data_IF_539136584287
#
_entry.id   IF_539136584287
#
_cell.length_a   1.000
_cell.length_b   1.000
_cell.length_c   1.000
_cell.angle_alpha   90.00
_cell.angle_beta   90.00
_cell.angle_gamma   90.00
#
_symmetry.space_group_name_H-M   'P 1'
#
loop_
_entity.id
_entity.type
_entity.pdbx_description
1 polymer ?
#
# COMPACT_ATOMS: atom_id res chain seq x y z
N UNK A 1 -32.22 -19.79 -12.07
CA UNK A 1 -31.97 -19.96 -10.56
C UNK A 1 -31.20 -19.77 -10.08
N UNK A 2 -31.50 -18.13 -9.46
CA UNK A 2 -29.93 -17.51 -8.78
C UNK A 2 -29.73 -18.13 -7.17
N UNK A 3 -28.19 -18.97 -7.26
CA UNK A 3 -27.84 -19.07 -5.81
C UNK A 3 -27.61 -17.32 -4.98
N UNK A 4 -28.51 -17.46 -3.70
CA UNK A 4 -28.74 -16.41 -3.22
C UNK A 4 -26.80 -16.90 -2.89
N UNK A 5 -26.25 -15.64 -2.80
CA UNK A 5 -25.15 -15.34 -2.29
C UNK A 5 -24.78 -15.51 -0.65
N UNK A 6 -24.21 -16.50 -0.42
CA UNK A 6 -23.98 -16.53 1.34
C UNK A 6 -22.86 -15.78 1.77
N UNK A 7 -23.44 -14.83 2.70
CA UNK A 7 -22.47 -13.69 3.46
C UNK A 7 -22.24 -14.41 4.68
N UNK A 8 -21.26 -14.50 5.17
CA UNK A 8 -20.24 -15.22 6.07
C UNK A 8 -20.22 -13.56 7.41
N UNK A 9 -19.86 -14.37 8.52
CA UNK A 9 -19.90 -13.48 9.37
C UNK A 9 -18.28 -12.69 9.32
N UNK A 10 -18.96 -11.13 9.02
CA UNK A 10 -17.45 -9.97 8.82
C UNK A 10 -16.59 -10.15 9.32
N UNK A 11 -15.42 -10.27 8.99
CA UNK A 11 -14.48 -9.50 10.09
C UNK A 11 -14.76 -7.82 10.02
N UNK A 12 -14.29 -7.63 11.46
CA UNK A 12 -15.29 -6.33 12.09
C UNK A 12 -13.89 -5.95 13.20
N UNK A 13 -14.23 -5.11 13.51
CA UNK A 13 -13.00 -4.33 14.75
C UNK A 13 -11.95 -2.91 14.23
N UNK A 14 -11.26 -2.70 15.30
CA UNK A 14 -10.26 -1.96 14.74
C UNK A 14 -9.68 -1.51 13.93
N UNK A 15 -8.75 -3.28 13.90
CA UNK A 15 -7.67 -3.69 13.15
C UNK A 15 -8.05 -3.22 11.49
N UNK A 16 -9.12 -3.90 11.41
CA UNK A 16 -9.71 -3.81 9.61
C UNK A 16 -10.24 -2.58 9.47
N UNK A 17 -10.65 -1.91 9.89
CA UNK A 17 -11.16 -0.13 10.35
C UNK A 17 -9.56 0.34 9.68
N UNK A 18 -9.01 0.23 10.35
CA UNK A 18 -7.59 1.47 10.41
C UNK A 18 -6.61 0.71 9.07
N UNK A 19 -6.45 -0.66 8.90
CA UNK A 19 -6.32 -1.34 7.44
C UNK A 19 -6.43 -0.60 6.14
N UNK A 20 -8.70 -0.51 6.25
CA UNK A 20 -8.93 0.10 5.20
C UNK A 20 -8.63 1.98 4.86
N UNK A 21 -8.57 2.08 6.22
CA UNK A 21 -8.01 3.49 6.13
C UNK A 21 -6.98 4.18 5.69
N UNK A 22 -5.85 3.14 6.08
CA UNK A 22 -4.42 3.28 5.51
C UNK A 22 -4.23 2.96 4.04
N UNK A 23 -5.52 2.01 3.44
CA UNK A 23 -5.42 2.19 2.01
C UNK A 23 -6.39 2.79 1.20
N UNK A 24 -6.97 3.92 1.92
CA UNK A 24 -7.12 5.04 1.67
C UNK A 24 -6.45 6.54 1.63
N UNK A 25 -5.71 6.45 2.79
CA UNK A 25 -4.95 7.44 2.87
C UNK A 25 -3.39 7.63 2.12
N UNK A 26 -2.91 6.32 2.05
CA UNK A 26 -1.87 6.01 1.30
C UNK A 26 -1.58 6.39 -0.01
N UNK A 27 -2.29 6.08 -0.95
CA UNK A 27 -2.88 6.91 -2.37
C UNK A 27 -2.85 8.37 -2.02
N UNK A 28 -3.11 8.56 -1.40
CA UNK A 28 -3.37 10.54 -1.41
C UNK A 28 -1.86 11.21 -0.97
N UNK A 29 -1.25 10.17 0.09
CA UNK A 29 0.04 10.50 0.77
C UNK A 29 0.98 10.76 -0.80
N UNK A 30 1.01 9.50 -1.57
CA UNK A 30 1.49 9.04 -2.54
C UNK A 30 1.44 10.33 -3.86
N UNK A 31 0.26 10.79 -4.22
CA UNK A 31 -0.45 11.70 -5.54
C UNK A 31 0.04 13.34 -4.62
N UNK A 32 0.31 13.24 -3.20
CA UNK A 32 0.63 14.14 -3.01
C UNK A 32 2.38 14.74 -2.95
N UNK A 33 2.70 13.74 -3.02
CA UNK A 33 4.05 13.49 -3.30
C UNK A 33 5.08 13.41 -4.67
N UNK A 34 3.77 13.07 -5.47
CA UNK A 34 3.98 13.20 -6.61
C UNK A 34 4.17 14.72 -7.59
N UNK A 35 2.97 15.46 -6.85
CA UNK A 35 2.94 16.63 -7.27
C UNK A 35 3.68 17.83 -6.53
N UNK A 36 4.42 17.35 -5.53
CA UNK A 36 5.45 18.49 -5.08
C UNK A 36 6.40 18.03 -4.96
N UNK A 37 6.76 16.86 -6.12
CA UNK A 37 8.08 16.74 -6.98
C UNK A 37 7.85 17.09 -8.56
N UNK A 38 6.32 17.15 -8.99
CA UNK A 38 6.66 17.35 -10.53
C UNK A 38 7.37 18.40 -11.25
N UNK A 39 6.88 19.54 -10.66
CA UNK A 39 7.91 20.60 -11.30
C UNK A 39 9.40 20.83 -10.96
N UNK A 40 9.87 19.68 -10.22
CA UNK A 40 11.70 19.75 -9.72
C UNK A 40 12.30 18.98 -10.24
N UNK A 41 13.67 19.69 -11.00
CA UNK A 41 14.42 19.21 -11.38
C UNK A 41 15.43 17.86 -10.31
N UNK A 42 15.44 16.90 -10.95
CA UNK A 42 16.01 16.10 -9.98
C UNK A 42 17.12 16.24 -8.97
N UNK A 43 18.00 17.57 -9.61
CA UNK A 43 19.09 18.34 -8.32
C UNK A 43 18.20 18.79 -7.03
N UNK A 44 17.03 18.98 -7.18
CA UNK A 44 16.14 20.03 -6.23
C UNK A 44 15.28 19.03 -5.61
N UNK A 45 15.75 17.76 -5.78
CA UNK A 45 14.90 16.78 -4.94
C UNK A 45 15.94 16.13 -3.30
N UNK A 46 16.96 16.89 -3.54
CA UNK A 46 18.09 16.39 -2.45
C UNK A 46 17.19 17.79 -1.00
N UNK A 47 16.51 17.21 -0.57
CA UNK A 47 15.87 18.06 0.33
C UNK A 47 15.31 16.75 1.32
N UNK A 48 15.23 17.00 3.10
CA UNK A 48 15.03 16.17 3.98
C UNK A 48 13.45 15.97 4.06
N UNK A 49 12.71 17.15 3.61
CA UNK A 49 11.46 17.20 3.31
C UNK A 49 10.42 15.50 2.68
N UNK A 50 11.36 15.83 1.52
CA UNK A 50 10.83 14.49 0.44
C UNK A 50 11.13 13.14 1.19
N UNK A 51 12.11 12.99 2.02
CA UNK A 51 12.64 11.96 2.90
C UNK A 51 11.66 11.56 3.79
N UNK A 52 11.10 12.95 4.40
CA UNK A 52 10.18 12.48 5.66
C UNK A 52 8.60 11.99 4.92
N UNK A 53 8.60 13.28 3.67
CA UNK A 53 7.38 12.65 2.85
C UNK A 53 7.01 11.13 2.67
N UNK A 54 7.97 10.63 2.03
CA UNK A 54 8.19 9.20 1.69
C UNK A 54 8.09 8.26 2.86
N UNK A 55 9.23 8.48 4.10
CA UNK A 55 9.04 7.43 5.57
C UNK A 55 7.76 7.56 6.11
N UNK A 56 6.96 8.72 5.66
CA UNK A 56 5.45 8.55 6.53
C UNK A 56 4.68 7.26 6.02
N UNK A 57 5.03 7.46 4.49
CA UNK A 57 4.15 6.74 3.36
C UNK A 57 4.56 4.97 3.51
N UNK A 58 5.91 4.80 3.81
CA UNK A 58 6.58 3.56 4.54
C UNK A 58 5.89 3.10 5.22
N UNK A 59 5.54 4.24 6.08
CA UNK A 59 5.60 3.77 8.18
C UNK A 59 4.26 3.49 7.70
N UNK A 60 3.21 3.79 6.95
CA UNK A 60 1.99 3.48 6.50
C UNK A 60 1.59 1.95 6.11
N UNK A 61 2.61 1.56 4.97
CA UNK A 61 2.81 0.66 4.29
C UNK A 61 3.21 -0.50 5.18
N UNK A 62 3.84 -0.21 6.15
CA UNK A 62 4.41 -1.26 7.04
C UNK A 62 3.57 -1.52 8.13
N UNK A 63 2.45 -0.51 8.70
CA UNK A 63 1.30 -0.59 9.88
C UNK A 63 0.44 -1.82 8.26
N UNK A 64 -0.10 -1.26 7.60
CA UNK A 64 -0.42 -2.11 6.59
C UNK A 64 -0.67 -3.56 6.66
N UNK A 65 1.05 -3.74 6.43
CA UNK A 65 1.28 -5.18 6.42
C UNK A 65 1.65 -6.02 7.50
N UNK A 66 1.71 -5.48 8.89
CA UNK A 66 1.67 -5.91 10.28
C UNK A 66 0.25 -6.06 10.72
N UNK A 67 -0.82 -5.06 10.16
CA UNK A 67 -2.48 -5.37 10.50
C UNK A 67 -2.91 -6.25 9.40
N UNK A 68 -2.44 -6.80 8.55
CA UNK A 68 -2.94 -7.97 7.59
C UNK A 68 -1.97 -9.36 7.99
N UNK A 69 -1.32 -9.15 8.08
CA UNK A 69 -0.19 -10.57 9.64
C UNK A 69 -1.43 -10.87 10.64
N UNK A 70 -1.59 -9.74 11.39
CA UNK A 70 -2.52 -10.08 12.67
C UNK A 70 -3.65 -10.37 12.47
N UNK A 71 -4.55 -10.03 11.47
CA UNK A 71 -5.59 -10.25 10.50
C UNK A 71 -5.50 -12.19 10.28
N UNK A 72 -4.40 -12.07 9.29
CA UNK A 72 -4.52 -13.45 8.75
C UNK A 72 -4.13 -14.88 9.28
N UNK A 73 -5.27 -14.91 10.33
CA UNK A 73 -5.41 -16.28 11.05
C UNK A 73 -5.48 -17.61 9.98
N UNK A 74 -4.20 -19.13 10.26
CA UNK A 74 -4.92 -19.91 9.42
C UNK A 74 -5.84 -20.67 9.77
N UNK A 75 -6.82 -20.60 10.60
CA UNK A 75 -8.31 -21.14 10.45
C UNK A 75 -9.18 -20.73 9.81
N UNK A 76 -9.29 -19.26 9.37
CA UNK A 76 -10.17 -18.41 9.53
C UNK A 76 -10.44 -18.41 7.84
N UNK A 77 -12.20 -18.40 7.65
CA UNK A 77 -12.21 -18.61 5.77
C UNK A 77 -12.14 -17.88 4.90
N UNK A 78 -11.37 -16.22 5.96
CA UNK A 78 -10.59 -15.26 4.94
C UNK A 78 -9.23 -15.50 5.12
N UNK A 79 -8.46 -16.48 5.28
CA UNK A 79 -7.38 -16.39 5.38
C UNK A 79 -6.44 -16.89 4.16
N UNK A 80 -7.18 -16.98 2.99
CA UNK A 80 -6.08 -17.16 1.62
C UNK A 80 -6.62 -15.26 1.04
N UNK A 81 -7.72 -14.91 0.84
CA UNK A 81 -7.75 -13.27 1.12
C UNK A 81 -6.54 -12.78 1.46
N UNK A 82 -6.65 -12.81 2.76
CA UNK A 82 -6.04 -12.18 3.85
C UNK A 82 -4.59 -12.36 3.48
N UNK A 83 -3.75 -12.98 3.12
CA UNK A 83 -2.57 -13.85 2.13
C UNK A 83 -2.22 -13.69 1.23
N UNK A 84 -3.40 -13.42 0.00
CA UNK A 84 -2.56 -12.71 -0.92
C UNK A 84 -2.90 -11.07 -0.96
N UNK A 85 -3.37 -10.25 -0.02
CA UNK A 85 -3.43 -8.64 0.30
C UNK A 85 -1.93 -8.98 0.96
N UNK A 86 -1.40 -10.01 1.85
CA UNK A 86 0.17 -9.52 2.59
C UNK A 86 1.02 -9.78 1.13
N UNK A 87 0.94 -10.49 0.32
CA UNK A 87 1.70 -10.85 -0.25
C UNK A 87 1.75 -9.84 -1.34
N UNK A 88 0.67 -9.19 -1.94
CA UNK A 88 0.70 -7.66 -2.16
C UNK A 88 1.57 -6.60 -1.59
N UNK A 89 0.98 -6.43 -0.50
CA UNK A 89 1.80 -5.42 0.40
C UNK A 89 3.12 -5.62 1.00
N UNK A 90 3.79 -6.51 0.55
CA UNK A 90 5.12 -7.49 1.08
C UNK A 90 6.57 -6.70 -0.02
N UNK A 91 7.29 -5.96 0.68
CA UNK A 91 8.02 -5.47 0.19
C UNK A 91 8.07 -4.22 -1.08
N UNK A 92 6.64 -3.72 -0.29
CA UNK A 92 6.44 -3.01 -1.72
C UNK A 92 6.46 -1.32 -1.40
N UNK A 93 7.28 -1.20 0.28
CA UNK A 93 7.53 0.12 0.33
C UNK A 93 9.22 0.39 0.06
N UNK A 94 10.15 -0.96 -0.06
CA UNK A 94 11.14 -0.88 -0.53
C UNK A 94 11.64 -0.02 -1.75
N UNK A 95 10.90 0.20 -2.79
CA UNK A 95 10.83 1.20 -3.69
C UNK A 95 11.30 2.90 -3.33
N UNK A 96 10.02 2.89 -2.28
CA UNK A 96 10.27 4.29 -1.69
C UNK A 96 11.31 4.67 -0.55
N UNK A 97 11.63 3.76 0.25
CA UNK A 97 13.12 3.35 0.97
C UNK A 97 14.48 3.93 0.58
N UNK A 98 14.69 3.15 -0.98
CA UNK A 98 15.35 2.82 -1.54
C UNK A 98 15.84 4.26 -2.16
N UNK A 99 14.57 4.96 -3.02
CA UNK A 99 14.36 6.62 -3.10
C UNK A 99 14.95 7.27 -1.91
N UNK A 100 14.34 7.49 -0.77
CA UNK A 100 14.26 8.25 0.06
C UNK A 100 16.01 8.54 0.34
N UNK A 101 16.40 7.05 0.83
CA UNK A 101 18.08 6.63 0.88
C UNK A 101 18.61 8.07 -0.31
N UNK A 102 18.37 7.74 -1.52
CA UNK A 102 18.94 8.38 -2.19
C UNK A 102 18.95 9.61 -2.60
N UNK A 103 17.55 10.04 -1.67
CA UNK A 103 17.45 11.78 -1.79
C UNK A 103 17.66 12.72 -0.33
N UNK A 104 18.84 11.60 0.25
CA UNK A 104 19.14 12.20 1.52
C UNK A 104 20.53 13.36 0.95
N UNK A 105 20.10 14.34 1.69
CA UNK A 105 21.52 15.46 1.01
C UNK A 105 22.50 15.11 1.54
N UNK A 106 22.63 14.69 2.87
CA UNK A 106 24.06 14.20 3.42
C UNK A 106 24.32 13.08 2.88
N UNK A 107 24.30 12.07 1.50
CA UNK A 107 24.45 10.95 1.11
C UNK A 107 26.17 11.52 0.12
N UNK A 108 26.60 11.34 0.40
CA UNK A 108 28.14 11.24 -0.31
C UNK A 108 27.72 10.92 -2.07
N UNK A 109 27.24 9.73 -2.26
CA UNK A 109 27.04 9.47 -3.37
C UNK A 109 25.28 9.64 -4.29
N UNK A 110 25.05 10.86 -4.85
CA UNK A 110 24.07 11.14 -4.94
C UNK A 110 23.04 10.26 -6.04
N UNK A 111 22.44 10.01 -6.41
CA UNK A 111 21.36 9.20 -8.00
C UNK A 111 20.20 9.85 -7.98
N UNK A 112 20.28 10.16 -9.44
CA UNK A 112 19.38 11.05 -9.99
C UNK A 112 17.92 10.55 -10.16
N UNK A 113 17.04 10.64 -9.85
CA UNK A 113 15.61 9.68 -9.83
C UNK A 113 15.24 10.12 -11.13
N UNK A 114 15.43 9.29 -11.81
CA UNK A 114 14.20 8.83 -12.73
C UNK A 114 13.26 8.56 -12.87
N UNK A 115 12.66 9.83 -13.05
CA UNK A 115 11.03 10.21 -12.68
C UNK A 115 9.70 8.73 -13.27
N UNK A 116 10.59 8.75 -14.61
CA UNK A 116 9.66 7.76 -15.37
C UNK A 116 9.56 6.13 -14.78
N UNK A 117 10.89 5.61 -14.09
CA UNK A 117 11.02 4.34 -13.42
C UNK A 117 10.67 4.55 -12.00
N UNK A 118 10.80 5.84 -11.10
CA UNK A 118 10.12 6.27 -9.93
C UNK A 118 8.56 6.30 -10.57
N UNK A 119 7.91 6.93 -11.07
CA UNK A 119 6.71 6.53 -10.97
C UNK A 119 5.66 5.81 -11.72
N UNK A 120 6.53 4.57 -11.91
CA UNK A 120 6.34 3.06 -12.54
C UNK A 120 5.54 2.29 -11.14
N UNK A 121 7.02 2.61 -10.53
CA UNK A 121 6.75 1.86 -8.98
C UNK A 121 5.64 2.43 -8.07
N UNK A 122 5.54 3.17 -8.28
CA UNK A 122 4.40 4.52 -7.63
C UNK A 122 2.83 3.78 -8.02
N UNK A 123 3.06 3.65 -9.49
CA UNK A 123 1.70 3.15 -10.05
C UNK A 123 1.54 1.69 -9.71
N UNK A 124 2.16 0.90 -9.50
CA UNK A 124 2.54 -0.65 -9.09
C UNK A 124 2.26 -0.20 -7.53
N UNK A 125 2.59 0.30 -6.90
CA UNK A 125 1.79 0.76 -5.61
C UNK A 125 0.38 1.28 -5.06
N UNK A 126 0.08 2.10 -5.68
CA UNK A 126 -1.37 2.87 -5.85
C UNK A 126 -2.02 1.27 -6.54
N UNK A 127 -1.58 0.48 -7.38
CA UNK A 127 -2.55 -0.84 -7.98
C UNK A 127 -2.56 -1.62 -6.79
N UNK A 128 -1.88 -2.33 -6.21
CA UNK A 128 -1.38 -3.49 -4.98
C UNK A 128 -2.28 -2.76 -3.55
N UNK A 129 -2.46 -1.30 -3.42
CA UNK A 129 -3.13 -1.06 -2.42
C UNK A 129 -4.03 -1.12 -2.55
N UNK A 130 -5.20 -0.48 -3.83
CA UNK A 130 -6.31 -0.47 -4.04
C UNK A 130 -6.60 -2.05 -4.36
N UNK A 131 -5.91 -2.95 -4.62
CA UNK A 131 -6.46 -4.29 -4.53
C UNK A 131 -6.82 -5.04 -3.24
N UNK A 132 -5.51 -4.56 -2.26
CA UNK A 132 -5.70 -4.83 -0.89
C UNK A 132 -7.11 -4.24 -0.36
N UNK A 133 -7.29 -3.00 -1.01
CA UNK A 133 -8.70 -1.92 -0.27
C UNK A 133 -9.41 -3.07 -0.33
N UNK A 134 -10.31 -3.04 -1.72
CA UNK A 134 -10.91 -4.25 -2.22
C UNK A 134 -11.59 -5.27 -1.81
N UNK A 135 -10.11 -5.68 -1.10
CA UNK A 135 -10.20 -7.12 -0.52
C UNK A 135 -10.48 -7.20 0.71
N UNK A 136 -10.55 -6.08 1.65
CA UNK A 136 -10.62 -5.69 3.32
C UNK A 136 -11.73 -5.04 3.30
N UNK A 137 -12.49 -4.49 2.26
CA UNK A 137 -14.14 -3.89 2.09
C UNK A 137 -15.02 -5.27 2.05
N UNK A 138 -14.29 -6.44 1.12
CA UNK A 138 -15.39 -7.50 0.56
C UNK A 138 -15.28 -8.20 2.01
N UNK A 139 -14.42 -8.52 2.83
CA UNK A 139 -14.50 -9.35 4.01
C UNK A 139 -14.73 -8.40 5.41
N UNK A 140 -14.95 -7.65 5.35
CA UNK A 140 -15.58 -6.45 6.23
C UNK A 140 -17.44 -6.87 6.19
N UNK A 141 -17.88 -7.45 5.00
CA UNK A 141 -18.96 -7.11 4.38
C UNK A 141 -19.65 -8.98 4.71
N UNK A 142 -18.55 -10.14 5.24
CA UNK A 142 -18.85 -10.90 4.83
C UNK A 142 -19.13 -11.40 3.68
N UNK A 143 -18.31 -10.99 2.56
CA UNK A 143 -18.05 -11.66 1.48
C UNK A 143 -16.94 -12.36 0.90
N UNK A 144 -16.32 -13.78 1.39
CA UNK A 144 -15.35 -14.57 1.33
C UNK A 144 -14.71 -14.87 0.23
N UNK A 145 -15.53 -14.70 -0.64
CA UNK A 145 -15.55 -15.43 -2.30
C UNK A 145 -14.31 -14.60 -3.22
N UNK A 146 -13.58 -15.49 -3.47
CA UNK A 146 -12.71 -15.32 -4.65
C UNK A 146 -13.11 -16.17 -5.84
N UNK A 147 -14.33 -15.42 -6.38
CA UNK A 147 -14.94 -16.02 -7.47
C UNK A 147 -14.51 -14.89 -9.00
N UNK A 148 -13.43 -15.41 -9.38
CA UNK A 148 -13.37 -14.91 -10.97
C UNK A 148 -12.97 -13.19 -11.11
N UNK A 149 -11.64 -13.46 -11.07
CA UNK A 149 -11.11 -12.31 -11.98
C UNK A 149 -10.31 -13.35 -12.84
N UNK A 150 -11.11 -13.64 -14.07
CA UNK A 150 -10.37 -14.49 -15.15
C UNK A 150 -10.29 -13.41 -15.88
#
# INVERSE_FOLDING_TARGET
>A
MGSKKKFFEPITGTNINRAIDLCKSTPEKLKKFQEDIRYLDSNQLFQKQFIHQLLVIVNDLEELNQLLLIMAKPKDIYYSSLRTALAWINNISNALIITGYYLDPENKYKRLLNKHSFGFEINLILKKVDSVKQILERISKGDPVNRRIH
#
